data_IF_012608404384
#
_entry.id   IF_012608404384
#
_cell.length_a   1.000
_cell.length_b   1.000
_cell.length_c   1.000
_cell.angle_alpha   90.00
_cell.angle_beta   90.00
_cell.angle_gamma   90.00
#
_symmetry.space_group_name_H-M   'P 1'
#
loop_
_entity.id
_entity.type
_entity.pdbx_description
1 polymer ?
#
# COMPACT_ATOMS: atom_id res chain seq x y z
N UNK A 1 -7.57 -21.44 37.17
CA UNK A 1 -6.37 -20.94 35.69
C UNK A 1 -7.39 -20.59 34.47
N UNK A 2 -8.43 -21.51 33.91
CA UNK A 2 -8.96 -20.91 32.84
C UNK A 2 -10.08 -19.51 33.39
N UNK A 3 -10.72 -19.67 34.39
CA UNK A 3 -11.37 -18.38 34.77
C UNK A 3 -10.62 -16.75 34.91
N UNK A 4 -9.61 -17.11 36.28
CA UNK A 4 -8.68 -16.30 36.41
C UNK A 4 -8.13 -15.19 35.04
N UNK A 5 -7.33 -16.68 34.09
CA UNK A 5 -6.82 -15.92 32.80
C UNK A 5 -8.70 -15.59 32.45
N UNK A 6 -9.35 -15.69 32.31
CA UNK A 6 -10.46 -15.11 31.27
C UNK A 6 -10.69 -13.62 31.93
N UNK A 7 -11.09 -13.21 33.56
CA UNK A 7 -11.38 -12.00 34.01
C UNK A 7 -10.06 -11.43 33.84
N UNK A 8 -9.00 -11.73 33.77
CA UNK A 8 -7.72 -10.80 33.96
C UNK A 8 -7.72 -10.49 32.26
N UNK A 9 -8.48 -11.43 31.22
CA UNK A 9 -8.08 -11.04 30.16
C UNK A 9 -9.30 -9.64 29.57
N UNK A 10 -10.55 -10.08 29.97
CA UNK A 10 -11.48 -8.62 30.35
C UNK A 10 -10.80 -7.70 30.88
N UNK A 11 -10.18 -7.32 32.11
CA UNK A 11 -10.11 -6.52 32.79
C UNK A 11 -8.80 -5.84 31.71
N UNK A 12 -8.22 -6.84 30.93
CA UNK A 12 -7.30 -5.90 30.12
C UNK A 12 -7.96 -5.84 29.09
N UNK A 13 -8.91 -6.21 28.07
CA UNK A 13 -9.56 -5.48 27.19
C UNK A 13 -9.99 -4.16 27.82
N UNK A 14 -10.78 -3.69 29.20
CA UNK A 14 -11.48 -3.26 29.86
C UNK A 14 -10.42 -1.42 28.97
N UNK A 15 -9.37 -1.97 29.30
CA UNK A 15 -8.21 -0.66 29.16
C UNK A 15 -7.74 -0.41 27.97
N UNK A 16 -8.48 -1.14 26.89
CA UNK A 16 -8.03 -1.01 25.42
C UNK A 16 -8.02 0.60 25.30
N UNK A 17 -9.36 1.10 25.31
CA UNK A 17 -9.17 2.39 24.86
C UNK A 17 -9.01 3.68 25.43
N UNK A 18 -8.40 3.31 26.78
CA UNK A 18 -7.28 4.16 27.16
C UNK A 18 -5.60 4.55 26.69
N UNK A 19 -5.34 2.92 26.60
CA UNK A 19 -4.15 2.79 25.90
C UNK A 19 -4.16 3.61 24.43
N UNK A 20 -5.45 3.15 23.93
CA UNK A 20 -5.46 3.92 22.36
C UNK A 20 -5.09 5.32 22.31
N UNK A 21 -6.00 6.02 23.24
CA UNK A 21 -6.55 7.39 23.34
C UNK A 21 -5.12 7.98 24.56
N UNK A 22 -3.83 7.50 24.86
CA UNK A 22 -2.75 7.62 25.28
C UNK A 22 -1.61 7.95 24.24
N UNK A 23 -1.38 7.11 23.78
CA UNK A 23 -0.88 6.98 22.51
C UNK A 23 -1.36 7.30 21.30
N UNK A 24 -2.50 7.55 20.75
CA UNK A 24 -2.87 8.59 19.67
C UNK A 24 -2.40 9.98 19.83
N UNK A 25 -2.09 10.22 20.80
CA UNK A 25 -1.80 11.71 21.27
C UNK A 25 -0.49 12.26 20.56
N UNK A 26 0.63 11.00 20.38
CA UNK A 26 1.85 11.05 19.78
C UNK A 26 1.81 11.03 18.45
N UNK A 27 2.64 11.95 17.71
CA UNK A 27 2.43 11.87 16.30
C UNK A 27 3.94 10.35 16.03
N UNK A 28 3.40 9.82 15.19
CA UNK A 28 4.64 9.14 14.30
C UNK A 28 5.83 9.51 14.21
N UNK A 29 6.78 8.54 14.16
CA UNK A 29 8.08 9.30 14.03
C UNK A 29 8.63 8.93 12.78
N UNK A 30 8.72 9.45 11.58
CA UNK A 30 8.96 9.28 10.23
C UNK A 30 10.41 8.92 10.43
N UNK A 31 11.08 7.80 9.84
CA UNK A 31 12.52 7.64 9.47
C UNK A 31 12.60 7.85 8.19
N UNK A 32 14.11 8.12 7.67
CA UNK A 32 14.15 8.32 6.45
C UNK A 32 15.40 7.09 5.67
N UNK A 33 15.19 6.26 4.84
CA UNK A 33 15.94 4.99 4.51
C UNK A 33 17.40 5.43 4.95
N UNK A 34 18.23 6.65 4.74
CA UNK A 34 19.74 6.51 5.22
C UNK A 34 19.80 6.32 6.44
N UNK A 35 18.68 6.61 7.79
CA UNK A 35 18.68 6.05 9.19
C UNK A 35 18.33 4.50 9.29
N UNK A 36 17.63 4.15 8.02
CA UNK A 36 17.03 2.77 8.61
C UNK A 36 19.04 1.84 7.86
N UNK A 37 19.26 2.25 6.96
CA UNK A 37 20.76 1.83 6.54
C UNK A 37 22.19 1.91 7.74
N UNK A 38 22.14 3.21 7.99
CA UNK A 38 22.95 4.01 9.19
C UNK A 38 22.65 2.65 10.34
N UNK A 39 21.70 2.65 10.79
CA UNK A 39 21.38 2.01 11.87
C UNK A 39 22.17 0.67 11.40
N UNK A 40 21.25 0.02 10.44
CA UNK A 40 21.62 -1.70 10.51
C UNK A 40 22.96 -1.98 9.98
N UNK A 41 23.91 -0.68 9.23
CA UNK A 41 25.48 -1.19 9.18
C UNK A 41 26.14 -1.15 10.15
N UNK A 42 25.94 0.00 10.78
CA UNK A 42 27.16 0.56 11.85
C UNK A 42 27.21 0.27 13.37
N UNK A 43 25.75 0.14 13.68
CA UNK A 43 25.38 0.51 14.51
C UNK A 43 24.01 -0.33 15.30
N UNK A 44 24.34 -1.49 14.59
CA UNK A 44 22.98 -2.78 14.71
C UNK A 44 22.91 -3.15 16.39
N UNK A 45 22.18 -2.01 17.10
CA UNK A 45 21.96 -2.33 18.32
C UNK A 45 20.70 -2.58 18.49
N UNK A 46 20.70 -3.87 19.17
CA UNK A 46 18.97 -4.77 19.28
C UNK A 46 18.13 -4.03 19.97
N UNK A 47 19.00 -3.60 21.60
CA UNK A 47 18.35 -2.77 22.95
C UNK A 47 17.91 -1.50 22.33
N UNK A 48 18.97 -0.61 21.30
CA UNK A 48 18.12 0.78 20.59
C UNK A 48 17.12 0.44 19.72
N UNK A 49 16.92 -0.66 18.57
CA UNK A 49 15.92 -1.04 18.26
C UNK A 49 14.39 -1.39 18.96
N UNK A 50 15.08 -1.94 20.22
CA UNK A 50 14.00 -2.73 21.25
C UNK A 50 13.10 -1.72 21.63
N UNK A 51 13.89 -0.36 22.71
CA UNK A 51 13.34 0.58 22.92
C UNK A 51 12.46 1.83 22.12
N UNK A 52 13.43 1.71 20.94
CA UNK A 52 12.75 2.44 20.45
C UNK A 52 11.10 1.50 19.39
N UNK A 53 10.99 0.39 19.19
CA UNK A 53 9.84 -0.22 18.33
C UNK A 53 8.48 -0.61 19.75
N UNK A 54 9.26 -0.52 20.83
CA UNK A 54 8.15 -0.48 22.14
C UNK A 54 7.43 0.49 22.11
N UNK A 55 7.98 1.52 21.53
CA UNK A 55 7.22 3.13 21.92
C UNK A 55 6.69 3.45 20.06
N UNK A 56 7.32 3.34 19.47
CA UNK A 56 6.96 3.56 18.27
C UNK A 56 5.68 2.66 17.53
N UNK A 57 5.70 1.48 18.05
CA UNK A 57 4.37 0.69 17.28
C UNK A 57 3.16 1.04 17.59
N UNK A 58 3.28 0.84 19.20
CA UNK A 58 1.82 1.55 19.89
C UNK A 58 1.32 2.43 19.51
N UNK A 59 2.21 3.46 19.19
CA UNK A 59 2.06 4.53 18.43
C UNK A 59 1.49 5.18 17.07
N UNK A 60 2.08 4.17 16.08
CA UNK A 60 1.30 4.12 14.68
C UNK A 60 -0.04 3.21 15.01
N UNK A 61 -0.08 2.33 16.07
CA UNK A 61 -1.02 1.34 16.22
C UNK A 61 -2.36 1.66 16.46
N UNK A 62 -2.08 2.94 17.64
CA UNK A 62 -3.59 3.92 18.28
C UNK A 62 -4.07 5.12 17.41
N UNK A 63 -2.81 5.42 16.75
CA UNK A 63 -3.27 6.49 16.04
C UNK A 63 -4.39 6.22 15.02
N UNK A 64 -3.33 5.15 13.73
CA UNK A 64 -4.59 4.65 12.75
C UNK A 64 -6.20 3.99 13.67
N UNK A 65 -5.66 3.43 14.47
CA UNK A 65 -7.28 2.99 15.60
C UNK A 65 -8.23 3.68 15.79
N UNK A 66 -7.64 4.96 16.09
CA UNK A 66 -8.72 6.15 16.71
C UNK A 66 -9.57 6.74 15.02
N UNK A 67 -9.04 6.87 14.09
CA UNK A 67 -9.64 6.57 12.60
C UNK A 67 -10.09 5.51 12.27
N UNK A 68 -10.48 4.27 12.39
CA UNK A 68 -11.35 3.26 11.82
C UNK A 68 -12.35 3.42 13.11
N UNK A 69 -12.13 4.00 14.36
CA UNK A 69 -13.40 4.12 15.06
C UNK A 69 -14.52 5.83 14.92
N UNK A 70 -13.67 6.30 13.36
CA UNK A 70 -14.16 7.21 12.90
C UNK A 70 -15.47 7.15 11.33
N UNK A 71 -14.96 5.48 11.34
CA UNK A 71 -16.08 5.12 9.76
C UNK A 71 -17.35 4.83 10.29
N UNK A 72 -18.18 4.83 9.45
CA UNK A 72 -19.46 5.20 9.61
C UNK A 72 -19.33 3.67 10.53
N UNK A 73 -20.50 3.85 11.27
CA UNK A 73 -21.00 2.61 12.18
C UNK A 73 -21.63 1.32 11.26
N UNK A 74 -22.23 1.38 10.38
CA UNK A 74 -22.66 0.56 9.99
C UNK A 74 -21.13 -0.39 8.95
N UNK A 75 -20.39 0.24 8.54
CA UNK A 75 -19.09 -0.14 7.71
C UNK A 75 -18.43 -0.71 9.23
N UNK A 76 -18.42 -0.14 10.37
CA UNK A 76 -18.21 -1.11 11.71
C UNK A 76 -18.85 -1.72 12.27
N UNK A 77 -19.96 -1.92 11.92
CA UNK A 77 -20.60 -3.07 12.02
C UNK A 77 -20.62 -4.55 11.43
N UNK A 78 -19.60 -4.37 10.51
CA UNK A 78 -18.84 -5.30 9.26
C UNK A 78 -18.10 -6.89 9.67
N UNK A 79 -18.77 -7.76 9.63
CA UNK A 79 -17.75 -8.75 10.50
C UNK A 79 -16.36 -8.63 10.02
N UNK A 80 -16.11 -8.62 8.84
CA UNK A 80 -14.43 -8.21 8.23
C UNK A 80 -13.67 -7.05 8.96
N UNK A 81 -14.47 -5.96 9.19
CA UNK A 81 -13.65 -4.59 10.30
C UNK A 81 -13.90 -5.18 11.45
N UNK A 82 -14.52 -5.85 11.96
CA UNK A 82 -14.39 -5.88 13.46
C UNK A 82 -13.28 -7.47 13.70
N UNK A 83 -13.19 -8.15 12.71
CA UNK A 83 -11.69 -9.16 12.51
C UNK A 83 -10.66 -8.22 12.32
N UNK A 84 -10.27 -7.34 11.63
CA UNK A 84 -9.42 -5.99 12.05
C UNK A 84 -8.94 -5.63 12.86
N UNK A 85 -9.79 -4.99 13.44
CA UNK A 85 -9.99 -4.21 14.62
C UNK A 85 -9.67 -4.97 15.82
N UNK A 86 -9.89 -6.08 15.87
CA UNK A 86 -9.59 -7.28 17.28
C UNK A 86 -7.88 -7.53 16.78
N UNK A 87 -7.45 -7.78 15.49
CA UNK A 87 -6.38 -7.83 15.34
C UNK A 87 -5.05 -6.58 15.81
N UNK A 88 -5.62 -5.67 15.42
CA UNK A 88 -5.23 -4.26 16.10
C UNK A 88 -5.11 -4.19 17.73
N UNK A 89 -6.18 -4.61 18.01
CA UNK A 89 -6.71 -4.68 19.77
C UNK A 89 -5.10 -5.33 20.25
N UNK A 90 -5.13 -6.65 19.23
CA UNK A 90 -4.37 -7.99 20.38
C UNK A 90 -2.93 -7.64 19.77
N UNK A 91 -2.92 -7.03 18.61
CA UNK A 91 -0.94 -6.45 18.65
C UNK A 91 -0.36 -5.16 19.04
N UNK A 92 -1.31 -4.69 19.53
CA UNK A 92 -0.83 -3.27 20.65
C UNK A 92 -1.24 -4.36 21.97
N UNK A 93 -1.82 -5.28 22.30
CA UNK A 93 -1.75 -4.97 24.10
C UNK A 93 -0.94 -6.22 24.35
N UNK A 94 -0.35 -6.80 22.90
CA UNK A 94 1.18 -7.79 22.92
C UNK A 94 2.53 -7.16 23.33
N UNK A 95 2.11 -6.07 22.77
CA UNK A 95 3.37 -4.91 22.61
C UNK A 95 3.69 -3.91 23.73
N UNK A 96 2.31 -3.75 24.26
CA UNK A 96 1.89 -3.01 25.50
C UNK A 96 3.00 -4.10 26.84
N UNK A 97 2.69 -5.14 26.71
CA UNK A 97 3.64 -6.24 27.89
C UNK A 97 4.98 -5.82 28.11
N UNK A 98 5.92 -5.11 26.96
CA UNK A 98 7.22 -5.06 26.92
C UNK A 98 7.86 -3.71 27.00
N UNK A 99 6.58 -2.49 27.44
CA UNK A 99 6.75 -1.17 27.88
C UNK A 99 7.49 -1.41 29.08
N UNK A 100 7.34 -1.74 30.34
CA UNK A 100 7.91 -1.41 31.08
C UNK A 100 9.87 -2.84 31.52
N UNK A 101 9.48 -3.36 30.51
CA UNK A 101 10.63 -4.44 30.49
C UNK A 101 11.92 -3.83 30.30
N UNK A 102 12.99 -4.89 31.04
CA UNK A 102 14.47 -4.04 31.22
C UNK A 102 15.07 -4.53 29.46
N UNK A 103 15.78 -3.66 28.72
CA UNK A 103 16.14 -3.89 27.52
C UNK A 103 17.80 -4.79 27.88
N UNK A 104 18.08 -5.11 29.12
CA UNK A 104 19.49 -5.80 29.22
C UNK A 104 19.07 -7.16 29.38
N UNK A 105 17.57 -7.45 29.44
CA UNK A 105 17.62 -9.05 29.73
C UNK A 105 17.44 -9.84 27.86
N UNK A 106 18.33 -10.54 27.42
CA UNK A 106 18.24 -11.02 26.06
C UNK A 106 17.62 -12.02 25.56
N UNK A 107 16.49 -13.12 26.64
CA UNK A 107 15.44 -13.46 26.78
C UNK A 107 14.20 -12.42 26.50
N UNK A 108 14.15 -11.49 26.90
CA UNK A 108 13.26 -10.17 26.17
C UNK A 108 13.07 -9.91 25.29
N UNK A 109 14.37 -9.72 24.34
CA UNK A 109 14.49 -9.57 23.49
C UNK A 109 14.01 -10.37 22.04
N UNK A 110 14.42 -11.57 22.70
CA UNK A 110 14.10 -12.52 21.72
C UNK A 110 12.31 -12.82 21.75
N UNK A 111 12.20 -12.89 23.15
CA UNK A 111 10.28 -13.11 23.31
C UNK A 111 9.52 -11.95 22.62
N UNK A 112 10.56 -10.78 22.45
CA UNK A 112 10.00 -9.31 21.22
C UNK A 112 10.03 -9.68 19.90
N UNK A 113 11.12 -10.29 19.63
CA UNK A 113 11.31 -10.59 18.10
C UNK A 113 10.19 -11.50 17.81
N UNK A 114 9.92 -12.56 18.78
CA UNK A 114 8.75 -13.26 18.59
C UNK A 114 7.47 -13.22 18.38
N UNK A 115 7.15 -12.16 19.91
CA UNK A 115 6.38 -11.14 19.36
C UNK A 115 5.71 -10.95 17.79
N UNK A 116 7.08 -9.78 17.55
CA UNK A 116 7.01 -9.26 15.90
C UNK A 116 6.44 -10.12 15.18
N UNK A 117 7.05 -11.74 14.85
CA UNK A 117 6.94 -11.88 14.28
C UNK A 117 5.21 -12.83 14.12
N UNK A 118 4.71 -13.05 15.26
CA UNK A 118 3.03 -13.38 15.18
C UNK A 118 2.65 -12.02 15.07
N UNK A 119 2.62 -10.62 14.99
CA UNK A 119 2.08 -9.47 15.03
C UNK A 119 2.31 -9.56 13.46
N UNK A 120 3.19 -9.73 12.51
CA UNK A 120 3.15 -9.96 11.32
C UNK A 120 2.75 -11.35 10.64
N UNK A 121 2.76 -12.13 10.87
CA UNK A 121 1.80 -13.33 10.41
C UNK A 121 0.16 -12.72 10.61
N UNK A 122 0.01 -12.27 11.78
CA UNK A 122 -1.62 -11.76 12.24
C UNK A 122 -1.81 -11.16 10.89
N UNK A 123 -1.14 -9.78 10.59
CA UNK A 123 -1.55 -9.16 9.83
C UNK A 123 -1.64 -9.40 8.45
N UNK A 124 -1.19 -10.30 8.04
CA UNK A 124 -0.76 -11.11 6.37
C UNK A 124 -2.49 -10.48 5.79
N UNK A 125 -3.34 -11.02 6.04
CA UNK A 125 -5.03 -11.13 5.45
C UNK A 125 -5.70 -9.65 6.17
N UNK A 126 -4.87 -8.49 6.43
CA UNK A 126 -5.57 -7.52 6.75
C UNK A 126 -5.63 -6.66 5.35
N UNK A 127 -4.79 -6.77 4.42
CA UNK A 127 -5.87 -5.96 2.90
C UNK A 127 -7.03 -6.81 2.61
N UNK A 128 -6.98 -7.74 2.10
CA UNK A 128 -8.28 -8.88 1.70
C UNK A 128 -9.25 -8.58 2.03
N UNK A 129 -9.09 -8.94 3.76
CA UNK A 129 -10.16 -8.85 4.83
C UNK A 129 -10.75 -6.89 5.02
N UNK A 130 -9.62 -6.19 4.72
CA UNK A 130 -10.14 -5.30 5.01
C UNK A 130 -11.63 -4.32 3.61
N UNK A 131 -10.77 -5.03 2.75
CA UNK A 131 -11.85 -5.06 1.05
C UNK A 131 -12.93 -5.63 1.34
N UNK A 132 -12.68 -6.92 1.86
CA UNK A 132 -14.14 -7.70 1.94
C UNK A 132 -15.21 -7.45 2.78
N UNK A 133 -14.92 -6.03 4.11
CA UNK A 133 -15.56 -5.17 4.73
C UNK A 133 -16.24 -4.26 4.50
N UNK A 134 -15.25 -3.80 3.30
CA UNK A 134 -16.19 -2.45 2.24
C UNK A 134 -16.72 -3.46 0.88
N UNK A 135 -16.55 -4.16 0.95
CA UNK A 135 -17.85 -4.99 -0.40
C UNK A 135 -18.81 -5.37 0.70
N UNK A 136 -18.99 -6.14 1.49
CA UNK A 136 -20.30 -6.54 2.49
C UNK A 136 -20.78 -4.82 3.04
N UNK A 137 -20.28 -3.91 3.30
CA UNK A 137 -20.98 -2.61 3.27
C UNK A 137 -21.42 -2.34 1.96
N UNK A 138 -21.00 -2.17 0.68
CA UNK A 138 -21.35 -2.06 -0.36
C UNK A 138 -22.69 -2.72 -0.50
N UNK A 139 -22.52 -3.95 -0.38
CA UNK A 139 -23.64 -4.77 -0.90
C UNK A 139 -25.43 -4.83 -0.02
N UNK A 140 -24.66 -4.03 0.65
CA UNK A 140 -26.43 -3.76 1.80
C UNK A 140 -26.57 -2.65 1.62
N UNK A 141 -25.74 -1.57 1.55
CA UNK A 141 -26.30 -0.21 1.52
C UNK A 141 -26.33 0.62 0.60
N UNK A 142 -25.66 0.16 -0.82
CA UNK A 142 -25.18 0.76 -1.95
C UNK A 142 -24.33 1.86 -1.47
N UNK A 143 -23.92 3.16 -2.33
CA UNK A 143 -22.88 3.56 -2.71
C UNK A 143 -23.72 5.37 -2.68
N UNK A 144 -22.76 5.93 -1.07
CA UNK A 144 -22.94 7.38 -1.14
C UNK A 144 -21.55 8.30 -1.22
N UNK A 145 -22.15 9.53 -2.23
CA UNK A 145 -20.43 10.13 -2.28
C UNK A 145 -19.55 10.57 -1.39
N UNK A 146 -20.27 10.54 -0.42
CA UNK A 146 -19.16 11.22 1.00
C UNK A 146 -18.78 10.17 1.36
N UNK A 147 -19.45 9.13 1.68
CA UNK A 147 -18.68 7.60 2.33
C UNK A 147 -18.20 7.16 1.49
N UNK A 148 -18.03 7.32 0.60
CA UNK A 148 -16.69 6.78 -0.48
C UNK A 148 -15.75 7.44 0.00
N UNK A 149 -15.71 9.13 -0.16
CA UNK A 149 -14.93 10.08 -0.10
C UNK A 149 -13.77 9.34 1.21
N UNK A 150 -14.73 9.26 2.43
CA UNK A 150 -14.24 9.48 3.95
C UNK A 150 -13.37 7.89 4.28
N UNK A 151 -14.16 6.92 3.08
CA UNK A 151 -13.23 5.12 2.87
C UNK A 151 -12.32 5.52 2.47
N UNK A 152 -12.36 6.12 1.03
CA UNK A 152 -11.03 6.76 0.46
C UNK A 152 -9.69 7.20 0.98
N UNK A 153 -10.27 8.19 1.82
CA UNK A 153 -9.48 8.54 3.02
C UNK A 153 -9.32 7.89 4.21
N UNK A 154 -9.76 7.41 4.33
CA UNK A 154 -9.35 6.27 5.51
C UNK A 154 -8.36 5.02 4.86
N UNK A 155 -9.04 4.28 3.83
CA UNK A 155 -8.17 3.43 3.46
C UNK A 155 -6.79 3.98 2.83
N UNK A 156 -6.76 5.14 2.13
CA UNK A 156 -4.78 5.30 1.74
C UNK A 156 -4.53 5.69 3.14
N UNK A 157 -4.84 6.16 4.44
CA UNK A 157 -4.15 5.77 5.20
C UNK A 157 -3.62 4.67 6.36
N UNK A 158 -5.04 4.14 5.98
CA UNK A 158 -4.93 2.79 7.33
C UNK A 158 -3.74 2.08 6.33
N UNK A 159 -3.92 1.69 4.98
CA UNK A 159 -2.76 1.02 4.46
C UNK A 159 -1.50 1.43 4.27
N UNK A 160 -1.11 3.27 4.20
CA UNK A 160 -0.08 3.46 4.47
C UNK A 160 0.80 3.47 5.67
N UNK A 161 -0.29 3.49 7.32
CA UNK A 161 0.22 3.24 8.51
C UNK A 161 0.81 1.71 8.46
N UNK A 162 0.12 1.04 7.76
CA UNK A 162 0.71 -0.80 7.85
C UNK A 162 1.55 -0.52 6.83
N UNK A 163 1.45 -0.44 5.80
CA UNK A 163 2.78 -0.56 5.28
C UNK A 163 4.23 0.20 5.96
N UNK A 164 4.14 1.02 6.93
CA UNK A 164 5.23 1.45 7.92
C UNK A 164 5.24 0.22 8.90
N UNK A 165 4.37 -0.12 9.72
CA UNK A 165 4.49 -0.64 10.52
C UNK A 165 5.24 -1.85 10.19
N UNK A 166 4.47 -2.79 9.08
CA UNK A 166 5.18 -3.86 8.47
C UNK A 166 6.97 -3.56 8.19
N UNK A 167 7.31 -1.95 7.58
CA UNK A 167 8.71 -1.75 7.48
C UNK A 167 9.37 -2.43 8.56
N UNK A 168 8.87 -1.04 9.59
CA UNK A 168 9.56 -1.24 11.02
C UNK A 168 9.93 -2.70 11.54
N UNK A 169 8.87 -3.83 11.58
CA UNK A 169 8.66 -5.32 11.92
C UNK A 169 9.51 -5.91 10.96
N UNK A 170 9.83 -5.63 9.86
CA UNK A 170 10.62 -6.06 8.94
C UNK A 170 11.70 -5.79 9.29
N UNK A 171 12.38 -4.74 9.46
CA UNK A 171 13.65 -4.63 9.61
C UNK A 171 13.93 -5.20 10.99
N UNK A 172 13.42 -4.96 11.65
CA UNK A 172 13.92 -5.28 13.43
C UNK A 172 13.92 -6.84 13.10
N UNK A 173 13.02 -7.89 12.90
CA UNK A 173 12.81 -9.50 12.46
C UNK A 173 14.29 -9.41 11.52
N UNK A 174 14.78 -8.96 10.15
CA UNK A 174 15.56 -9.36 9.79
C UNK A 174 16.98 -9.08 9.81
N UNK A 175 17.53 -7.99 10.77
CA UNK A 175 18.17 -7.77 11.24
C UNK A 175 18.97 -8.39 12.89
N UNK A 176 18.12 -8.95 13.65
CA UNK A 176 17.42 -9.69 14.76
C UNK A 176 17.67 -11.00 14.79
N UNK A 177 16.96 -11.38 14.01
CA UNK A 177 16.12 -12.58 13.71
C UNK A 177 17.43 -13.80 13.60
N UNK A 178 18.25 -14.65 14.53
CA UNK A 178 19.66 -15.43 14.28
C UNK A 178 18.99 -16.78 13.50
N UNK A 179 17.55 -16.93 13.10
CA UNK A 179 17.50 -17.82 11.96
C UNK A 179 17.93 -17.67 10.70
N UNK A 180 18.07 -16.65 10.25
CA UNK A 180 18.29 -16.01 8.69
C UNK A 180 19.32 -16.46 8.42
N UNK A 181 19.52 -17.17 7.45
CA UNK A 181 20.49 -17.25 6.29
C UNK A 181 19.71 -16.06 5.58
N UNK A 182 20.49 -14.51 5.36
CA UNK A 182 19.63 -13.89 4.07
C UNK A 182 19.35 -14.56 2.67
N UNK A 183 18.86 -14.66 2.63
CA UNK A 183 18.15 -14.78 1.11
C UNK A 183 19.35 -13.57 0.27
N UNK A 184 19.39 -12.81 0.76
CA UNK A 184 20.17 -11.91 0.19
C UNK A 184 21.15 -11.03 1.29
N UNK A 185 22.29 -11.97 1.38
CA UNK A 185 23.56 -11.30 2.22
C UNK A 185 23.67 -10.00 1.95
N UNK A 186 23.87 -9.47 0.98
CA UNK A 186 24.05 -7.87 0.79
C UNK A 186 23.09 -7.04 1.30
N UNK A 187 21.93 -7.39 1.58
CA UNK A 187 21.01 -6.45 2.20
C UNK A 187 20.97 -6.34 3.78
N UNK A 188 20.33 -5.20 4.17
CA UNK A 188 20.21 -4.45 5.43
C UNK A 188 18.55 -4.30 5.72
N UNK A 189 18.71 -5.90 6.34
CA UNK A 189 17.23 -6.12 7.00
C UNK A 189 16.37 -6.07 5.54
N UNK A 190 15.41 -5.45 5.41
CA UNK A 190 14.79 -5.97 4.15
C UNK A 190 15.56 -4.30 2.66
N UNK A 191 16.32 -3.85 3.25
CA UNK A 191 16.96 -2.80 2.30
C UNK A 191 18.19 -3.14 1.75
N UNK A 192 18.09 -3.18 -0.07
CA UNK A 192 19.31 -3.21 -0.78
C UNK A 192 20.14 -1.62 -0.72
N UNK A 193 21.33 -1.65 -0.47
CA UNK A 193 21.93 -0.11 -0.54
C UNK A 193 22.57 0.33 -2.01
N UNK A 194 22.31 -0.83 -3.10
CA UNK A 194 22.38 -1.38 -4.52
C UNK A 194 21.55 -1.77 -4.95
N UNK A 195 20.44 -1.59 -5.21
CA UNK A 195 19.05 -2.31 -5.79
C UNK A 195 19.66 -1.80 -7.09
N UNK A 196 19.51 -2.66 -7.93
CA UNK A 196 19.42 -2.75 -9.43
C UNK A 196 17.48 -2.57 -9.64
N UNK A 197 17.75 -1.63 -10.30
CA UNK A 197 16.50 -1.17 -10.59
C UNK A 197 16.02 -2.19 -11.62
N UNK A 198 16.92 -2.16 -13.05
CA UNK A 198 16.51 -2.94 -14.01
C UNK A 198 15.91 -4.32 -13.56
N UNK A 199 16.54 -4.63 -12.97
CA UNK A 199 16.93 -6.10 -12.31
C UNK A 199 15.12 -6.70 -11.73
N UNK A 200 14.88 -5.66 -10.42
CA UNK A 200 14.14 -5.59 -10.29
C UNK A 200 12.76 -5.45 -11.22
N UNK A 201 12.62 -4.53 -12.83
CA UNK A 201 11.73 -4.42 -13.39
C UNK A 201 11.89 -5.73 -14.47
N UNK A 202 13.17 -6.39 -14.51
CA UNK A 202 12.82 -8.03 -15.17
C UNK A 202 11.83 -9.28 -14.41
N UNK A 203 12.53 -9.14 -13.34
CA UNK A 203 11.86 -10.23 -12.42
C UNK A 203 10.35 -9.95 -11.85
N UNK A 204 9.71 -8.65 -11.67
CA UNK A 204 8.29 -8.39 -12.07
C UNK A 204 7.80 -8.45 -12.92
N UNK A 205 8.33 -8.48 -14.17
CA UNK A 205 7.70 -8.75 -15.86
C UNK A 205 7.69 -9.94 -15.80
N UNK A 206 9.03 -10.91 -15.41
CA UNK A 206 8.77 -12.41 -15.88
C UNK A 206 7.51 -13.17 -14.69
N UNK A 207 7.75 -12.92 -13.41
CA UNK A 207 6.62 -12.97 -12.69
C UNK A 207 5.11 -12.84 -12.62
N UNK A 208 4.73 -11.29 -13.78
CA UNK A 208 3.77 -10.91 -14.17
C UNK A 208 3.15 -11.86 -15.74
N UNK A 209 4.04 -12.00 -16.27
CA UNK A 209 4.12 -12.74 -17.88
C UNK A 209 3.38 -14.20 -17.57
N UNK A 210 4.53 -14.70 -16.64
CA UNK A 210 3.68 -16.25 -15.98
C UNK A 210 2.43 -16.39 -15.60
N UNK A 211 1.94 -15.31 -14.68
CA UNK A 211 0.25 -15.17 -14.28
C UNK A 211 -0.34 -15.09 -16.11
N UNK A 212 0.11 -14.24 -16.97
CA UNK A 212 -0.96 -13.87 -18.00
C UNK A 212 -0.81 -15.43 -18.28
N UNK A 213 0.35 -15.74 -18.82
CA UNK A 213 0.69 -16.91 -20.16
C UNK A 213 -0.41 -17.95 -19.06
N UNK A 214 -0.81 -18.20 -18.23
CA UNK A 214 -1.24 -19.03 -17.19
C UNK A 214 -3.13 -18.77 -17.56
N UNK A 215 -3.36 -17.65 -17.94
CA UNK A 215 -4.60 -17.42 -18.24
C UNK A 215 -5.10 -17.10 -19.66
N UNK A 216 -4.08 -16.34 -20.62
CA UNK A 216 -4.42 -16.21 -21.46
C UNK A 216 -3.54 -17.08 -22.85
N UNK A 217 -2.71 -17.87 -22.30
CA UNK A 217 -2.02 -18.89 -23.33
C UNK A 217 -0.88 -18.09 -24.19
N UNK A 218 -0.76 -16.16 -23.60
CA UNK A 218 -0.07 -15.67 -24.43
C UNK A 218 0.68 -13.92 -23.47
N UNK A 219 1.63 -13.75 -24.05
CA UNK A 219 1.71 -12.33 -23.51
C UNK A 219 2.55 -11.38 -24.20
N UNK A 220 2.71 -9.96 -23.97
CA UNK A 220 3.07 -8.73 -24.85
C UNK A 220 4.82 -9.31 -24.07
N UNK A 221 5.88 -9.08 -25.53
CA UNK A 221 7.10 -9.05 -24.92
C UNK A 221 7.62 -7.42 -24.06
N UNK A 222 9.15 -7.29 -23.40
CA UNK A 222 9.14 -6.58 -22.81
C UNK A 222 10.32 -5.76 -23.75
N UNK A 223 9.88 -4.45 -23.83
CA UNK A 223 11.19 -3.53 -24.56
C UNK A 223 11.21 -2.71 -23.03
N UNK A 224 13.15 -2.98 -22.45
CA UNK A 224 13.28 -1.89 -21.41
C UNK A 224 14.26 -1.11 -22.08
N UNK A 225 14.66 -0.02 -21.57
CA UNK A 225 15.22 0.98 -21.58
C UNK A 225 15.82 1.82 -20.48
N UNK A 226 17.26 1.93 -20.59
CA UNK A 226 17.90 2.44 -19.45
C UNK A 226 18.23 3.82 -19.47
N UNK A 227 17.87 4.96 -18.81
CA UNK A 227 18.34 6.43 -19.36
C UNK A 227 19.53 7.03 -18.01
N UNK A 228 20.58 6.90 -17.44
CA UNK A 228 21.57 6.75 -16.82
C UNK A 228 22.19 8.81 -16.98
N UNK A 229 21.64 9.78 -16.45
CA UNK A 229 22.25 10.66 -17.23
C UNK A 229 23.68 10.98 -16.48
N UNK A 230 23.83 10.47 -14.79
CA UNK A 230 24.94 10.36 -14.00
C UNK A 230 26.30 9.58 -14.67
N UNK A 231 26.49 8.15 -15.24
CA UNK A 231 26.92 7.39 -15.70
C UNK A 231 26.04 6.83 -17.07
N UNK A 232 26.33 7.07 -17.93
CA UNK A 232 25.40 6.11 -19.09
C UNK A 232 26.20 4.48 -19.56
N UNK A 233 27.28 4.21 -18.60
CA UNK A 233 27.75 3.03 -19.05
C UNK A 233 27.53 2.06 -17.85
N UNK A 234 27.33 2.78 -16.50
CA UNK A 234 26.57 2.11 -15.14
C UNK A 234 25.07 1.37 -15.33
N UNK A 235 24.48 0.62 -14.72
CA UNK A 235 23.21 0.64 -14.55
C UNK A 235 22.95 1.35 -13.51
N UNK A 236 21.41 1.25 -13.65
CA UNK A 236 21.17 2.39 -12.46
C UNK A 236 20.60 1.77 -11.05
N UNK A 237 21.51 1.62 -10.13
CA UNK A 237 21.46 1.82 -9.04
C UNK A 237 21.09 2.40 -7.55
N UNK A 238 19.82 1.87 -6.79
CA UNK A 238 19.25 3.11 -5.54
C UNK A 238 19.16 2.33 -4.41
N UNK A 239 19.19 3.10 -3.30
CA UNK A 239 19.31 2.95 -1.80
C UNK A 239 17.65 2.36 -2.15
N UNK A 240 16.77 1.28 -1.87
CA UNK A 240 15.31 0.90 -1.53
C UNK A 240 14.85 -0.27 -1.33
N UNK A 241 13.73 -0.40 -1.25
CA UNK A 241 13.31 -1.47 -1.12
C UNK A 241 13.13 -2.74 -2.42
N UNK A 242 13.40 -3.69 -2.17
CA UNK A 242 13.66 -4.50 -3.44
C UNK A 242 11.87 -5.12 -3.91
N UNK A 243 11.23 -5.53 -2.60
CA UNK A 243 9.63 -5.53 -2.55
C UNK A 243 8.82 -4.72 -3.23
N UNK A 244 8.90 -3.66 -2.19
CA UNK A 244 8.33 -2.60 -2.69
C UNK A 244 7.91 -2.02 -3.83
N UNK A 245 9.47 -2.07 -4.82
CA UNK A 245 9.53 -2.07 -5.70
C UNK A 245 8.81 -2.89 -7.18
N UNK A 246 9.66 -3.67 -6.88
CA UNK A 246 8.59 -5.23 -7.28
C UNK A 246 7.32 -5.53 -6.96
N UNK A 247 5.98 -4.86 -6.15
CA UNK A 247 5.21 -5.05 -5.99
C UNK A 247 4.51 -4.17 -6.89
N UNK A 248 5.01 -2.64 -6.83
CA UNK A 248 4.23 -1.59 -7.94
C UNK A 248 4.72 -2.61 -9.51
N UNK A 249 5.78 -2.49 -9.86
CA UNK A 249 6.05 -3.13 -10.94
C UNK A 249 5.10 -4.64 -11.58
N UNK A 250 5.16 -5.25 -10.47
CA UNK A 250 4.02 -6.50 -10.68
C UNK A 250 2.52 -5.91 -11.15
N UNK A 251 2.24 -5.02 -10.27
CA UNK A 251 0.94 -5.09 -10.29
C UNK A 251 0.37 -4.27 -11.88
N UNK A 252 1.21 -3.03 -12.06
CA UNK A 252 1.41 -2.24 -13.29
C UNK A 252 1.40 -3.67 -14.61
N UNK A 253 2.24 -4.29 -14.38
CA UNK A 253 2.90 -5.03 -15.30
C UNK A 253 1.46 -5.80 -16.10
N UNK A 254 0.90 -6.37 -14.79
CA UNK A 254 -0.35 -7.31 -15.23
C UNK A 254 -1.61 -6.56 -15.60
N UNK A 255 -1.49 -4.90 -15.50
CA UNK A 255 -2.51 -3.95 -15.58
C UNK A 255 -2.40 -3.94 -17.17
N UNK A 256 -1.16 -3.73 -17.69
CA UNK A 256 -0.50 -3.69 -19.25
C UNK A 256 -0.95 -4.89 -19.97
N UNK A 257 -0.48 -5.93 -19.67
CA UNK A 257 -0.73 -7.44 -19.84
C UNK A 257 -1.95 -7.23 -19.95
N UNK A 258 -3.16 -7.74 -19.70
CA UNK A 258 -3.96 -7.55 -19.45
C UNK A 258 -4.98 -6.76 -20.59
N UNK A 259 -4.45 -5.58 -20.33
CA UNK A 259 -4.67 -4.66 -21.25
C UNK A 259 -4.79 -4.82 -22.99
N UNK A 260 -3.71 -5.50 -23.02
CA UNK A 260 -2.67 -5.37 -24.23
C UNK A 260 -3.25 -6.71 -24.94
N UNK A 261 -3.46 -7.76 -24.29
CA UNK A 261 -4.45 -8.75 -24.86
C UNK A 261 -5.79 -8.82 -25.08
N UNK A 262 -6.89 -8.15 -23.99
CA UNK A 262 -7.94 -7.83 -23.94
C UNK A 262 -8.38 -6.61 -25.50
N UNK A 263 -7.39 -6.07 -25.78
CA UNK A 263 -7.25 -5.00 -26.68
C UNK A 263 -6.69 -5.50 -28.38
N UNK A 264 -6.20 -6.69 -28.19
CA UNK A 264 -5.50 -7.38 -29.32
C UNK A 264 -6.36 -9.32 -29.81
N UNK A 265 -7.36 -9.01 -29.14
CA UNK A 265 -7.96 -10.29 -29.59
C UNK A 265 -7.73 -10.93 -30.74
N UNK A 266 -8.21 -10.43 -31.48
CA UNK A 266 -8.42 -10.84 -33.15
C UNK A 266 -6.32 -10.37 -34.37
N UNK A 267 -5.53 -9.90 -32.85
CA UNK A 267 -4.36 -10.17 -33.55
C UNK A 267 -3.56 -11.23 -33.16
N UNK A 268 -2.26 -11.79 -34.20
CA UNK A 268 -1.68 -13.15 -33.90
C UNK A 268 -0.41 -12.01 -33.70
N UNK A 269 -0.31 -11.17 -33.50
CA UNK A 269 0.83 -10.10 -32.78
C UNK A 269 0.57 -8.94 -31.78
N UNK A 270 1.30 -9.57 -30.74
CA UNK A 270 0.92 -8.21 -29.57
C UNK A 270 1.61 -7.07 -29.83
N UNK A 271 1.49 -5.85 -28.99
CA UNK A 271 2.64 -4.76 -29.36
C UNK A 271 3.03 -4.81 -28.00
N UNK A 272 4.56 -5.15 -28.21
CA UNK A 272 5.59 -4.96 -26.45
C UNK A 272 5.23 -4.21 -25.51
N UNK A 273 5.46 -4.34 -24.17
CA UNK A 273 4.77 -3.22 -23.23
C UNK A 273 6.58 -2.45 -23.09
N UNK A 274 6.88 -1.35 -23.23
CA UNK A 274 8.07 -0.57 -23.47
C UNK A 274 8.11 0.15 -21.78
N UNK A 275 9.22 -0.20 -20.98
CA UNK A 275 9.69 0.02 -19.82
C UNK A 275 10.87 1.63 -20.13
N UNK A 276 11.18 2.50 -19.20
CA UNK A 276 12.10 3.83 -19.35
C UNK A 276 12.49 3.86 -18.28
N UNK A 277 13.54 3.20 -17.31
CA UNK A 277 14.14 3.77 -16.32
C UNK A 277 15.33 4.97 -16.36
N UNK A 278 14.70 5.81 -15.82
CA UNK A 278 15.83 7.28 -15.71
C UNK A 278 15.94 7.40 -14.52
N UNK A 279 17.09 7.92 -14.82
CA UNK A 279 17.97 8.43 -13.19
C UNK A 279 18.51 9.77 -13.23
N UNK A 280 17.90 10.62 -12.70
CA UNK A 280 18.28 12.09 -12.89
C UNK A 280 19.45 12.30 -11.60
N UNK A 281 19.01 14.06 -11.22
CA UNK A 281 20.07 14.27 -9.47
C UNK A 281 19.07 13.76 -8.50
N UNK A 282 18.11 14.13 -8.65
CA UNK A 282 16.80 14.32 -7.44
C UNK A 282 15.98 13.14 -7.69
N UNK A 283 15.46 12.75 -8.93
CA UNK A 283 14.37 11.50 -9.13
C UNK A 283 15.15 10.50 -9.80
N UNK A 284 14.68 9.43 -9.51
CA UNK A 284 14.59 8.15 -10.27
C UNK A 284 13.09 8.01 -10.66
N UNK A 285 12.94 8.30 -11.63
CA UNK A 285 11.44 7.37 -12.77
C UNK A 285 11.69 6.57 -13.11
N UNK A 286 10.29 6.16 -13.44
CA UNK A 286 10.17 3.63 -14.47
C UNK A 286 9.46 4.70 -14.86
N UNK A 287 8.74 4.60 -16.33
CA UNK A 287 7.74 4.99 -17.49
C UNK A 287 7.79 3.11 -17.93
N UNK A 288 6.82 2.73 -17.31
CA UNK A 288 5.76 1.69 -18.09
C UNK A 288 4.47 1.97 -19.12
N UNK A 289 4.32 1.65 -20.24
CA UNK A 289 3.82 2.43 -21.90
C UNK A 289 3.17 0.71 -22.29
N UNK A 290 2.23 0.98 -22.44
CA UNK A 290 1.52 -0.27 -22.86
C UNK A 290 0.75 0.66 -24.45
N UNK A 291 0.14 -0.20 -25.16
CA UNK A 291 -0.46 -0.29 -26.31
C UNK A 291 -2.42 -1.01 -26.04
N UNK A 292 -2.31 -1.16 -25.13
CA UNK A 292 -3.81 -1.92 -24.22
C UNK A 292 -5.09 -0.86 -24.70
N UNK A 293 -5.37 0.44 -25.30
CA UNK A 293 -6.39 0.77 -25.91
C UNK A 293 -7.02 1.64 -24.90
N UNK A 294 -5.88 2.11 -23.87
CA UNK A 294 -6.26 3.09 -23.41
C UNK A 294 -7.98 3.40 -22.19
N UNK A 295 -8.06 4.38 -21.75
CA UNK A 295 -8.44 4.39 -20.19
C UNK A 295 -8.91 6.23 -20.74
N UNK A 296 -10.49 6.49 -21.05
CA UNK A 296 -11.45 7.56 -21.20
C UNK A 296 -10.78 8.31 -19.55
N UNK A 297 -10.47 9.78 -20.17
CA UNK A 297 -9.59 10.65 -18.89
C UNK A 297 -10.61 11.12 -17.72
N UNK A 298 -11.94 11.09 -17.90
CA UNK A 298 -12.74 10.94 -16.85
C UNK A 298 -12.45 9.71 -15.70
N UNK A 299 -12.23 8.51 -16.29
CA UNK A 299 -12.07 7.50 -15.61
C UNK A 299 -10.76 7.66 -14.81
N UNK A 300 -9.79 8.14 -14.94
CA UNK A 300 -8.20 8.00 -14.58
C UNK A 300 -8.43 8.10 -13.17
N UNK A 301 -9.10 9.23 -12.84
CA UNK A 301 -8.62 9.10 -11.20
C UNK A 301 -9.77 7.94 -10.37
N UNK A 302 -10.90 7.33 -10.93
CA UNK A 302 -11.41 6.43 -10.40
C UNK A 302 -10.74 5.13 -10.15
N UNK A 303 -9.62 5.25 -11.27
CA UNK A 303 -8.80 3.86 -10.90
C UNK A 303 -7.81 3.54 -9.91
N UNK A 304 -7.66 4.74 -8.74
CA UNK A 304 -7.16 5.03 -7.78
C UNK A 304 -8.62 4.70 -6.36
N UNK A 305 -9.96 4.54 -6.77
CA UNK A 305 -10.74 4.04 -5.64
C UNK A 305 -10.72 3.13 -5.45
N UNK A 306 -10.36 2.97 -4.71
CA UNK A 306 -10.84 1.50 -3.59
C UNK A 306 -12.16 0.96 -3.43
N UNK A 307 -13.58 1.61 -4.04
CA UNK A 307 -14.71 0.95 -4.37
C UNK A 307 -15.27 0.79 -5.95
N UNK A 308 -14.17 1.42 -6.74
CA UNK A 308 -14.27 0.82 -8.27
C UNK A 308 -13.49 0.01 -8.34
N UNK A 309 -13.80 -1.00 -9.77
CA UNK A 309 -13.26 -1.83 -9.70
C UNK A 309 -13.86 -2.04 -11.69
N UNK A 310 -12.50 -2.55 -12.02
CA UNK A 310 -12.58 -3.00 -13.92
C UNK A 310 -12.88 -4.18 -13.96
N UNK A 311 -12.95 -4.68 -12.89
CA UNK A 311 -13.42 -7.02 -12.76
C UNK A 311 -14.44 -7.12 -12.06
N UNK A 312 -14.63 -8.60 -12.39
CA UNK A 312 -16.29 -9.08 -11.10
C UNK A 312 -15.68 -9.24 -10.20
N UNK A 313 -15.91 -9.01 -8.98
CA UNK A 313 -15.53 -9.34 -7.27
C UNK A 313 -14.97 -11.04 -7.40
N UNK A 314 -13.61 -11.44 -7.16
CA UNK A 314 -13.42 -12.89 -6.99
C UNK A 314 -14.41 -13.66 -6.17
N UNK A 315 -14.94 -14.89 -6.59
CA UNK A 315 -15.77 -15.37 -5.30
C UNK A 315 -14.70 -16.01 -4.77
N UNK A 316 -15.05 -16.26 -3.61
CA UNK A 316 -14.35 -17.29 -2.41
C UNK A 316 -14.38 -18.63 -3.16
N UNK A 317 -13.72 -19.13 -4.26
CA UNK A 317 -13.33 -20.71 -3.74
C UNK A 317 -11.74 -20.84 -3.52
N UNK A 318 -11.90 -21.89 -3.05
CA UNK A 318 -10.58 -22.46 -2.54
C UNK A 318 -9.53 -22.76 -3.56
N UNK A 319 -9.41 -21.98 -4.58
CA UNK A 319 -7.50 -22.21 -4.80
C UNK A 319 -6.78 -20.75 -4.72
N UNK A 320 -5.31 -21.54 -4.31
CA UNK A 320 -4.00 -20.70 -4.22
C UNK A 320 -3.29 -19.75 -5.19
N UNK A 321 -4.71 -18.95 -5.87
CA UNK A 321 -4.14 -18.81 -7.60
C UNK A 321 -4.56 -16.94 -7.16
N UNK A 322 -3.52 -16.09 -7.12
CA UNK A 322 -3.44 -15.29 -7.05
C UNK A 322 -4.09 -14.45 -8.99
N UNK A 323 -5.34 -14.31 -8.82
CA UNK A 323 -6.48 -14.03 -9.66
C UNK A 323 -5.47 -12.36 -10.63
N UNK A 324 -5.57 -12.69 -11.94
CA UNK A 324 -4.81 -11.59 -12.81
C UNK A 324 -5.33 -9.64 -12.54
N UNK A 325 -6.60 -10.13 -12.18
CA UNK A 325 -7.56 -9.44 -11.56
C UNK A 325 -8.74 -9.11 -10.20
N UNK A 326 -7.72 -8.80 -9.16
CA UNK A 326 -8.10 -9.23 -8.20
C UNK A 326 -9.12 -8.04 -7.53
N UNK A 327 -9.24 -7.67 -6.13
CA UNK A 327 -10.62 -6.97 -5.47
C UNK A 327 -10.15 -5.26 -5.98
N UNK A 328 -9.65 -5.00 -6.95
CA UNK A 328 -9.15 -3.62 -7.38
C UNK A 328 -8.06 -2.63 -6.51
N UNK A 329 -7.71 -3.39 -5.92
CA UNK A 329 -6.64 -2.48 -4.58
C UNK A 329 -5.42 -2.30 -5.43
N UNK A 330 -4.60 -3.11 -6.20
CA UNK A 330 -3.44 -3.10 -6.19
C UNK A 330 -2.75 -2.15 -6.90
N UNK A 331 -3.82 -0.99 -8.23
CA UNK A 331 -2.88 0.67 -8.14
C UNK A 331 -3.29 1.69 -7.07
N UNK A 332 -4.49 1.39 -6.46
CA UNK A 332 -3.98 1.98 -5.21
C UNK A 332 -2.70 1.92 -4.02
N UNK A 333 -2.66 0.73 -3.85
CA UNK A 333 -1.86 0.52 -3.05
C UNK A 333 -0.29 0.61 -3.48
N UNK A 334 -0.26 0.50 -4.68
CA UNK A 334 1.18 0.89 -5.38
C UNK A 334 2.04 1.84 -5.49
N UNK A 335 0.32 2.89 -5.43
CA UNK A 335 0.23 4.05 -5.36
C UNK A 335 0.61 4.41 -3.74
N UNK A 336 0.78 4.08 -3.18
CA UNK A 336 0.82 3.93 -1.59
C UNK A 336 2.15 3.53 -1.16
N UNK A 337 2.81 2.50 -2.31
CA UNK A 337 4.48 2.15 -1.74
C UNK A 337 5.33 3.27 -2.52
N UNK A 338 4.59 3.46 -3.49
CA UNK A 338 5.61 4.66 -4.09
C UNK A 338 5.34 5.81 -3.38
N UNK A 339 4.64 6.64 -2.62
CA UNK A 339 4.36 8.05 -1.50
C UNK A 339 4.86 7.18 -0.64
N UNK A 340 4.72 6.28 -0.16
CA UNK A 340 5.47 5.69 1.29
C UNK A 340 7.05 6.67 1.72
N UNK A 341 7.88 6.50 0.90
CA UNK A 341 9.26 7.01 0.50
C UNK A 341 9.59 8.13 -0.36
N UNK A 342 8.13 9.27 0.10
CA UNK A 342 7.90 10.65 -0.99
C UNK A 342 7.74 10.67 -2.40
N UNK A 343 7.55 9.40 -2.91
CA UNK A 343 7.43 9.11 -4.70
C UNK A 343 6.23 9.34 -4.93
N UNK A 344 5.66 9.00 -5.90
CA UNK A 344 4.02 8.74 -6.37
C UNK A 344 4.05 7.62 -7.47
N UNK A 345 2.98 7.01 -7.69
CA UNK A 345 2.92 6.90 -9.32
C UNK A 345 1.51 7.36 -9.72
N UNK A 346 1.75 8.01 -11.33
CA UNK A 346 0.91 8.92 -12.03
C UNK A 346 0.51 7.73 -13.32
N UNK A 347 -0.81 8.23 -13.33
CA UNK A 347 -1.09 7.11 -15.33
C UNK A 347 -1.39 8.43 -15.89
N UNK A 348 -1.21 8.17 -17.36
CA UNK A 348 -1.46 9.22 -18.55
C UNK A 348 -2.04 7.90 -19.47
N UNK A 349 -3.36 8.16 -19.84
CA UNK A 349 -4.25 7.50 -20.66
C UNK A 349 -4.43 8.29 -21.73
N UNK A 350 -4.43 7.82 -23.20
CA UNK A 350 -4.56 8.15 -24.78
C UNK A 350 -5.88 6.86 -24.97
N UNK A 351 -7.37 7.25 -25.15
CA UNK A 351 -8.32 6.65 -25.04
C UNK A 351 -7.88 5.94 -26.53
N UNK A 352 -8.30 5.08 -26.78
CA UNK A 352 -8.04 4.64 -28.53
C UNK A 352 -6.65 4.16 -28.82
N UNK A 353 -5.63 4.28 -27.72
CA UNK A 353 -4.32 4.05 -28.08
C UNK A 353 -3.41 3.09 -26.81
N UNK A 354 -3.36 3.59 -26.07
CA UNK A 354 -2.72 2.97 -24.62
C UNK A 354 -2.76 4.04 -23.50
N UNK A 355 -1.66 3.07 -22.39
CA UNK A 355 -1.37 4.27 -20.94
C UNK A 355 0.06 3.92 -20.76
N UNK A 356 0.39 4.97 -20.38
CA UNK A 356 1.68 5.35 -19.49
C UNK A 356 1.35 5.15 -18.14
N UNK A 357 2.09 4.40 -17.18
CA UNK A 357 2.02 4.42 -15.61
C UNK A 357 3.67 4.97 -15.31
N UNK A 358 3.81 5.80 -14.54
CA UNK A 358 5.05 6.75 -14.36
C UNK A 358 5.19 6.38 -12.89
N UNK A 359 6.17 5.80 -12.48
CA UNK A 359 6.95 5.30 -10.99
C UNK A 359 7.65 6.65 -10.64
N UNK A 360 7.52 7.35 -9.42
CA UNK A 360 8.65 8.69 -9.32
C UNK A 360 8.94 7.92 -7.85
N UNK A 361 10.66 8.31 -8.11
CA UNK A 361 11.17 7.85 -6.45
C UNK A 361 11.91 9.35 -6.08
N UNK A 362 12.52 9.28 -5.00
CA UNK A 362 13.96 9.55 -4.35
C UNK A 362 15.50 9.20 -5.03
N UNK A 363 16.01 9.73 -5.81
CA UNK A 363 17.47 8.86 -5.99
C UNK A 363 17.95 8.85 -4.66
N UNK A 364 18.05 9.99 -4.28
CA UNK A 364 19.06 9.99 -2.74
C UNK A 364 18.07 9.48 -1.43
N UNK A 365 18.87 8.39 -0.88
CA UNK A 365 18.48 7.79 0.49
C UNK A 365 18.17 8.57 1.98
N UNK A 366 18.71 10.62 1.83
CA UNK A 366 18.12 11.31 2.68
C UNK A 366 16.84 11.79 2.61
N UNK A 367 16.28 11.77 1.06
CA UNK A 367 15.28 12.38 0.87
C UNK A 367 14.04 11.34 0.83
N UNK A 368 14.02 10.35 0.80
CA UNK A 368 13.06 9.01 0.83
C UNK A 368 12.90 8.87 2.78
N UNK A 369 12.03 9.87 2.83
CA UNK A 369 11.64 9.92 4.28
C UNK A 369 9.98 9.28 4.42
N UNK A 370 9.90 8.44 5.41
CA UNK A 370 8.43 7.84 5.79
C UNK A 370 7.39 9.07 5.60
N UNK A 371 6.63 8.59 4.86
CA UNK A 371 5.31 9.35 4.97
C UNK A 371 4.08 8.84 6.04
N UNK A 372 3.93 9.70 7.06
CA UNK A 372 3.14 8.56 7.61
C UNK A 372 1.97 9.42 8.02
N UNK A 373 0.68 8.80 8.16
CA UNK A 373 -0.65 9.23 9.07
C UNK A 373 -0.64 9.68 10.18
N UNK A 374 -1.19 10.72 10.01
CA UNK A 374 -1.27 11.50 12.02
C UNK A 374 -2.97 11.59 11.81
N UNK A 375 -3.02 11.01 13.23
CA UNK A 375 -4.25 11.75 13.73
C UNK A 375 -4.17 12.82 14.63
N UNK A 376 -4.89 13.50 14.31
CA UNK A 376 -5.47 14.98 14.95
C UNK A 376 -6.70 15.62 14.60
N UNK A 377 -6.39 17.01 14.74
CA UNK A 377 -7.66 17.35 14.75
C UNK A 377 -7.75 17.84 13.26
N UNK A 378 -7.16 17.84 12.44
CA UNK A 378 -7.04 18.26 10.89
C UNK A 378 -7.45 16.78 10.27
N UNK A 379 -7.08 15.38 10.46
CA UNK A 379 -7.90 14.45 10.55
C UNK A 379 -9.29 14.02 10.82
N UNK A 380 -9.68 14.28 12.26
CA UNK A 380 -10.79 14.41 12.43
C UNK A 380 -11.75 15.38 11.60
N UNK A 381 -11.37 16.41 11.06
CA UNK A 381 -12.03 17.45 10.25
C UNK A 381 -12.77 16.88 8.61
N UNK A 382 -11.57 15.30 8.21
CA UNK A 382 -11.59 15.13 6.80
C UNK A 382 -12.99 14.13 7.23
N UNK A 383 -13.26 13.61 7.95
CA UNK A 383 -14.18 12.21 8.77
C UNK A 383 -15.49 13.28 8.70
N UNK A 384 -15.36 14.36 8.80
CA UNK A 384 -16.74 15.52 9.43
C UNK A 384 -17.37 16.15 8.30
N UNK A 385 -16.58 16.27 7.24
CA UNK A 385 -17.15 16.95 5.82
C UNK A 385 -18.06 16.29 5.39
N UNK A 386 -19.34 17.42 5.65
CA UNK A 386 -21.28 17.27 4.94
C UNK A 386 -20.62 17.40 3.89
N UNK A 387 -21.60 16.96 2.69
CA UNK A 387 -22.00 17.16 0.97
C UNK A 387 -22.12 18.91 1.25
N UNK A 388 -20.89 19.69 0.49
CA UNK A 388 -21.17 20.47 0.05
C UNK A 388 -21.27 20.98 -1.11
N UNK A 389 -22.24 22.43 -1.51
CA UNK A 389 -22.38 22.57 -2.77
C UNK A 389 -21.01 22.40 -3.91
N UNK A 390 -21.38 21.61 -5.21
CA UNK A 390 -20.10 21.81 -5.90
C UNK A 390 -19.69 23.41 -6.20
N UNK A 391 -18.44 23.26 -6.05
CA UNK A 391 -18.25 24.91 -6.28
C UNK A 391 -17.66 25.54 -7.99
N UNK A 392 -18.38 24.72 -8.48
CA UNK A 392 -18.55 24.80 -10.01
C UNK A 392 -20.15 24.52 -10.42
N UNK A 393 -20.62 25.00 -11.49
CA UNK A 393 -21.82 24.96 -12.12
C UNK A 393 -21.73 23.49 -12.79
N UNK A 394 -22.71 22.59 -12.17
CA UNK A 394 -23.25 21.16 -12.88
C UNK A 394 -24.44 21.94 -13.65
N UNK A 395 -23.83 21.21 -14.85
CA UNK A 395 -25.23 21.42 -15.78
C UNK A 395 -26.65 20.78 -15.97
N UNK A 396 -27.42 21.22 -16.74
CA UNK A 396 -28.59 20.18 -16.69
C UNK A 396 -28.21 18.92 -17.40
N UNK A 397 -28.89 18.00 -16.60
CA UNK A 397 -29.33 16.23 -17.54
C UNK A 397 -29.66 17.08 -18.87
N UNK A 398 -30.40 17.54 -19.14
CA UNK A 398 -31.54 18.14 -19.77
C UNK A 398 -31.21 19.37 -20.63
N UNK A 399 -30.19 19.79 -21.20
CA UNK A 399 -29.51 20.85 -21.51
C UNK A 399 -30.66 21.59 -22.66
N UNK A 400 -31.29 22.38 -22.47
CA UNK A 400 -32.24 23.38 -23.50
C UNK A 400 -31.75 23.31 -25.02
N UNK A 401 -32.90 23.02 -25.83
CA UNK A 401 -32.73 22.72 -26.95
C UNK A 401 -32.98 24.03 -27.43
N UNK A 402 -32.16 24.85 -28.11
CA UNK A 402 -31.81 26.48 -28.33
C UNK A 402 -32.55 26.33 -29.98
N UNK A 403 -32.51 24.90 -30.72
CA UNK A 403 -33.15 24.90 -32.28
C UNK A 403 -34.14 25.06 -32.67
N UNK A 404 -35.11 24.84 -31.84
CA UNK A 404 -36.89 24.75 -31.98
C UNK A 404 -36.95 26.03 -31.75
N UNK A 405 -36.09 27.17 -31.45
CA UNK A 405 -36.88 28.73 -31.26
C UNK A 405 -35.67 29.65 -32.30
N UNK A 406 -35.00 28.84 -33.45
CA UNK A 406 -34.87 29.47 -34.67
C UNK A 406 -35.59 29.68 -36.03
N UNK A 407 -37.04 28.78 -35.96
CA UNK A 407 -37.74 28.51 -36.85
C UNK A 407 -38.98 29.66 -36.64
N UNK A 408 -39.12 30.81 -35.29
CA UNK A 408 -39.86 32.33 -35.54
C UNK A 408 -39.17 33.38 -36.10
N UNK A 409 -38.67 33.27 -37.55
CA UNK A 409 -38.25 34.61 -37.78
C UNK A 409 -38.88 34.89 -39.37
#
# INVERSE_FOLDING_TARGET
>A
MKFVRFIMKNATLANVPKHVEHFAKFSPSPLSMKQFLDFGSTNACETTSFVFLRQELPVRLSNIMKEINLLPDRLLTTPSVQMVQSWYVQSLMEILEFLDKTPDNHSVLDEFVDTLVNIRNRHNDVVPTMAQGVIEYKSVFGQDPVTNQNIQYFLDRFYMSRISIRMLINQHTLVFDGATNPLHPNTIGSIDPHCDVTEVVRDAYQSAKLVCDQYYLSSPDLMLQEMNVNNRKQPISIVYVPSHLYHMLFELFKNAMRATIENHESSHRLPPIQVMVAIGGEDLSIKVSDRGGGVPFRKIENLFSYMYSTAPTPEKGEHSQTPLAGFGYGLPISRLYAQYFQGNLQLYSMEGYGTDAVIHMKALSTDSVERLPVYNKTALRNYKVSQEADDWCVPSREPLDLTIYRVAK
#
